data_IF_496303382360
#
_entry.id   IF_496303382360
#
_cell.length_a   1.000
_cell.length_b   1.000
_cell.length_c   1.000
_cell.angle_alpha   90.00
_cell.angle_beta   90.00
_cell.angle_gamma   90.00
#
_symmetry.space_group_name_H-M   'P 1'
#
loop_
_entity.id
_entity.type
_entity.pdbx_description
1 polymer ?
#
# COMPACT_ATOMS: atom_id res chain seq x y z
N UNK A 1 4.05 8.72 10.74
CA UNK A 1 3.46 8.57 9.44
C UNK A 1 2.21 7.56 9.86
N UNK A 2 0.57 8.53 9.89
CA UNK A 2 -0.42 8.14 10.03
C UNK A 2 -1.53 7.50 9.23
N UNK A 3 -1.82 6.23 9.28
CA UNK A 3 -2.74 5.47 7.96
C UNK A 3 -3.37 6.70 7.26
N UNK A 4 -4.32 7.87 7.57
CA UNK A 4 -4.90 8.51 7.20
C UNK A 4 -4.38 9.42 5.85
N UNK A 5 -3.22 9.82 6.54
CA UNK A 5 -2.12 10.49 5.65
C UNK A 5 -1.70 9.74 4.48
N UNK A 6 -1.73 8.38 4.55
CA UNK A 6 -1.05 7.87 3.25
C UNK A 6 -2.10 8.03 2.07
N UNK A 7 -1.66 8.63 0.45
CA UNK A 7 -2.63 8.68 -0.60
C UNK A 7 -2.33 7.75 -1.45
N UNK A 8 -1.17 6.79 -1.24
CA UNK A 8 -0.77 5.46 -2.40
C UNK A 8 -0.12 4.52 -1.48
N UNK A 9 -0.66 3.41 -2.10
CA UNK A 9 0.08 1.95 -1.68
C UNK A 9 0.48 1.18 -2.71
N UNK A 10 1.58 1.09 -3.03
CA UNK A 10 2.24 0.62 -4.46
C UNK A 10 3.00 -0.64 -4.06
N UNK A 11 3.07 -1.32 -4.78
CA UNK A 11 4.53 -2.94 -4.49
C UNK A 11 5.42 -2.66 -5.75
N UNK A 12 6.60 -2.06 -5.42
CA UNK A 12 8.15 -2.64 -6.24
C UNK A 12 8.03 -3.88 -7.02
N UNK A 13 9.07 -3.66 -7.74
CA UNK A 13 9.64 -4.96 -8.52
C UNK A 13 10.25 -6.05 -7.88
N UNK A 14 10.26 -5.68 -6.38
CA UNK A 14 11.30 -6.29 -5.74
C UNK A 14 10.10 -6.91 -4.54
N UNK A 15 9.26 -6.37 -4.87
CA UNK A 15 8.07 -6.64 -3.96
C UNK A 15 8.50 -6.10 -2.14
N UNK A 16 8.87 -4.90 -2.54
CA UNK A 16 8.40 -3.80 -1.15
C UNK A 16 7.45 -3.07 -1.70
N UNK A 17 7.02 -2.82 -0.68
CA UNK A 17 5.61 -1.98 -0.37
C UNK A 17 6.47 -0.58 -0.21
N UNK A 18 5.83 0.35 -1.39
CA UNK A 18 6.16 1.54 -0.94
C UNK A 18 4.64 2.18 -0.41
N UNK A 19 4.57 3.04 0.34
CA UNK A 19 3.90 4.08 0.76
C UNK A 19 3.88 5.77 0.75
N UNK A 20 3.00 6.17 0.04
CA UNK A 20 3.17 7.56 -0.12
C UNK A 20 2.30 8.36 0.33
N UNK A 21 2.99 9.58 1.64
CA UNK A 21 2.03 10.16 2.07
C UNK A 21 1.63 11.44 1.14
N UNK A 22 0.54 12.02 1.91
CA UNK A 22 0.39 13.46 1.10
C UNK A 22 1.24 14.64 1.14
N UNK A 23 2.11 14.53 2.05
CA UNK A 23 3.69 15.08 1.55
C UNK A 23 4.79 14.76 1.03
N UNK A 24 4.32 13.63 0.28
CA UNK A 24 4.69 12.76 -0.86
C UNK A 24 6.31 12.34 -0.91
N UNK A 25 6.41 11.92 0.80
CA UNK A 25 6.92 11.18 0.97
C UNK A 25 6.83 9.73 1.20
N UNK A 26 7.49 9.06 0.36
CA UNK A 26 7.80 7.07 0.44
C UNK A 26 8.59 6.97 1.48
N UNK A 27 7.91 5.54 2.04
CA UNK A 27 8.37 4.52 2.86
C UNK A 27 8.69 3.45 1.90
N UNK A 28 9.71 3.09 2.27
CA UNK A 28 10.05 1.66 1.49
C UNK A 28 9.39 0.18 2.76
N UNK A 29 8.84 -0.82 2.81
CA UNK A 29 9.10 -1.76 3.76
C UNK A 29 9.24 -2.63 2.90
N UNK A 30 10.26 -3.80 3.11
CA UNK A 30 9.97 -4.81 2.77
C UNK A 30 9.15 -5.70 3.19
N UNK A 31 9.05 -6.52 2.07
CA UNK A 31 7.65 -8.11 2.51
C UNK A 31 8.41 -8.62 3.64
N UNK A 32 9.15 -8.87 4.25
CA UNK A 32 9.74 -9.89 4.85
C UNK A 32 9.74 -8.97 6.39
N UNK A 33 9.76 -7.49 6.42
CA UNK A 33 9.91 -6.73 7.83
C UNK A 33 8.59 -7.54 8.87
N UNK A 34 9.22 -7.61 10.06
CA UNK A 34 8.56 -7.64 11.35
C UNK A 34 7.17 -7.24 11.20
N UNK A 35 6.28 -7.70 11.24
CA UNK A 35 5.17 -6.57 11.49
C UNK A 35 4.19 -6.51 10.36
N UNK A 36 4.74 -7.87 9.18
CA UNK A 36 3.89 -7.03 7.94
C UNK A 36 2.43 -7.51 8.35
N UNK A 37 2.25 -8.22 9.30
CA UNK A 37 0.56 -8.53 9.65
C UNK A 37 -0.03 -7.59 9.94
N UNK A 38 0.52 -6.90 11.02
CA UNK A 38 0.15 -5.40 10.93
C UNK A 38 -0.35 -4.50 10.32
N UNK A 39 0.88 -4.38 9.04
CA UNK A 39 0.64 -3.66 7.96
C UNK A 39 -0.29 -3.97 6.95
N UNK A 40 -0.96 -5.32 6.93
CA UNK A 40 -2.10 -5.75 6.04
C UNK A 40 -3.29 -5.31 6.70
N UNK A 41 -3.67 -5.66 8.00
CA UNK A 41 -4.56 -5.02 8.89
C UNK A 41 -4.76 -3.53 8.85
N UNK A 42 -3.91 -2.67 9.19
CA UNK A 42 -3.48 -1.53 8.49
C UNK A 42 -4.03 -1.13 7.16
N UNK A 43 -3.56 -1.72 6.31
CA UNK A 43 -4.09 -1.60 4.23
C UNK A 43 -5.60 -1.59 4.81
N UNK A 44 -5.77 -2.78 5.30
CA UNK A 44 -7.67 -3.54 5.26
C UNK A 44 -8.38 -2.57 5.88
N UNK A 45 -8.29 -1.59 6.88
CA UNK A 45 -8.83 -0.51 7.42
C UNK A 45 -8.93 0.48 6.54
N UNK A 46 -8.26 0.48 5.17
CA UNK A 46 -8.37 2.04 4.18
C UNK A 46 -9.63 1.75 3.68
N UNK A 47 -10.67 2.85 3.08
CA UNK A 47 -11.71 2.73 2.02
C UNK A 47 -11.55 2.19 1.07
N UNK A 48 -11.86 1.83 0.67
CA UNK A 48 -11.43 0.96 -1.12
C UNK A 48 -10.62 0.33 -1.23
N UNK A 49 -10.05 -0.36 -0.50
CA UNK A 49 -8.73 -1.11 -0.57
C UNK A 49 -9.68 -2.39 -1.27
N UNK A 50 -8.86 -3.30 -1.66
CA UNK A 50 -9.19 -5.22 -2.10
C UNK A 50 -8.03 -5.66 -1.73
N UNK A 51 -8.32 -6.60 -0.26
CA UNK A 51 -7.88 -7.11 0.45
C UNK A 51 -6.93 -8.15 -0.83
N UNK A 52 -8.24 -8.90 -1.48
CA UNK A 52 -7.46 -9.57 -2.38
C UNK A 52 -6.16 -9.31 -3.46
N UNK A 53 -6.33 -7.53 -3.50
CA UNK A 53 -5.05 -7.58 -4.69
C UNK A 53 -4.34 -7.19 -3.27
N UNK A 54 -4.21 -6.75 -2.20
CA UNK A 54 -3.33 -6.52 -1.24
C UNK A 54 -2.15 -8.12 -1.66
N UNK A 55 -2.83 -9.20 -0.90
CA UNK A 55 -2.67 -10.52 -0.93
C UNK A 55 -1.63 -10.81 -2.21
N UNK A 56 -2.44 -10.43 -3.63
CA UNK A 56 -1.91 -11.05 -4.70
C UNK A 56 -0.52 -10.19 -4.79
N UNK A 57 -0.54 -9.20 -4.71
CA UNK A 57 0.46 -8.30 -4.40
C UNK A 57 1.65 -8.77 -3.54
N UNK A 58 1.41 -9.04 -2.39
CA UNK A 58 2.34 -9.57 -1.72
C UNK A 58 2.95 -11.10 -1.61
N UNK A 59 2.06 -11.60 -2.69
CA UNK A 59 2.22 -13.33 -2.97
C UNK A 59 3.61 -13.24 -4.23
N UNK A 60 3.21 -12.54 -4.96
CA UNK A 60 3.67 -12.53 -6.58
C UNK A 60 4.82 -11.67 -6.27
N UNK A 61 5.85 -11.75 -6.96
CA UNK A 61 6.97 -10.93 -7.57
C UNK A 61 6.38 -10.11 -8.49
N UNK A 62 6.14 -8.87 -8.93
CA UNK A 62 5.21 -7.46 -9.73
C UNK A 62 7.05 -7.44 -10.95
N UNK A 63 6.80 -7.79 -11.99
CA UNK A 63 7.36 -7.38 -13.09
C UNK A 63 7.64 -6.07 -13.48
N UNK A 64 6.76 -4.99 -12.87
CA UNK A 64 6.84 -3.67 -12.65
C UNK A 64 6.29 -3.35 -11.41
N UNK A 65 6.43 -1.90 -11.21
CA UNK A 65 5.80 -1.12 -9.53
C UNK A 65 4.33 -1.28 -10.06
N UNK A 66 3.22 -1.73 -9.31
CA UNK A 66 1.63 -1.95 -9.29
C UNK A 66 1.53 -1.05 -8.49
N UNK A 67 0.73 -0.05 -8.46
CA UNK A 67 -0.44 0.55 -7.57
C UNK A 67 -1.25 -0.63 -6.98
N UNK A 68 -1.33 -0.80 -6.03
CA UNK A 68 -2.11 -1.84 -5.15
C UNK A 68 -3.63 -0.78 -5.06
N UNK A 69 -3.41 0.28 -4.19
CA UNK A 69 -4.20 1.38 -4.26
C UNK A 69 -4.35 2.99 -3.96
N UNK A 70 -5.34 3.45 -4.43
CA UNK A 70 -4.63 5.37 -4.47
C UNK A 70 -6.22 5.83 -3.31
N UNK A 71 -5.64 6.72 -3.01
CA UNK A 71 -6.49 7.34 -1.82
C UNK A 71 -7.80 7.59 -3.05
N UNK A 72 -9.07 7.12 -2.99
CA UNK A 72 -10.49 7.77 -3.35
C UNK A 72 -10.06 9.06 -3.67
N UNK A 73 -10.09 9.44 -4.53
CA UNK A 73 -10.58 11.50 -4.52
C UNK A 73 -11.78 12.08 -4.03
N UNK A 74 -12.66 12.10 -2.74
CA UNK A 74 -13.87 12.27 -2.94
C UNK A 74 -13.90 13.34 -3.36
N UNK A 75 -13.94 13.28 -4.69
CA UNK A 75 -14.99 13.83 -5.47
C UNK A 75 -16.61 14.49 -5.56
N UNK A 76 -16.41 14.95 -4.17
CA UNK A 76 -17.70 15.56 -3.67
C UNK A 76 -18.30 16.66 -4.88
N UNK A 77 -19.18 15.88 -5.63
CA UNK A 77 -19.64 16.99 -6.56
C UNK A 77 -21.23 17.60 -6.06
#
# INVERSE_FOLDING_TARGET
MALEEIISISVNRAGDWVLVDRARQALLIPRDAEGVEALFDAFTALPGISANKLADAAQRPMQQSTVIWEKPHSHLG
#
